data_IF_568617727051
#
_entry.id   IF_568617727051
#
_cell.length_a   1.000
_cell.length_b   1.000
_cell.length_c   1.000
_cell.angle_alpha   90.00
_cell.angle_beta   90.00
_cell.angle_gamma   90.00
#
_symmetry.space_group_name_H-M   'P 1'
#
loop_
_entity.id
_entity.type
_entity.pdbx_description
1 polymer ?
#
# COMPACT_ATOMS: atom_id res chain seq x y z
N UNK A 1 39.57 25.87 15.41
CA UNK A 1 41.05 25.69 15.14
C UNK A 1 41.07 25.13 13.48
N UNK A 2 41.02 26.76 12.90
CA UNK A 2 40.63 26.74 11.45
C UNK A 2 42.10 25.64 10.76
N UNK A 3 42.25 25.00 10.31
CA UNK A 3 43.88 24.04 9.69
C UNK A 3 44.45 25.26 9.01
N UNK A 4 44.87 26.21 8.79
CA UNK A 4 46.06 26.83 7.64
C UNK A 4 46.82 25.95 7.07
N UNK A 5 46.22 25.85 6.07
CA UNK A 5 47.68 24.79 5.16
C UNK A 5 48.26 26.03 4.64
N UNK A 6 49.65 26.23 5.35
CA UNK A 6 50.26 26.92 4.70
C UNK A 6 50.89 26.21 3.34
N UNK A 7 50.64 27.08 2.22
CA UNK A 7 51.51 26.82 0.88
C UNK A 7 52.59 26.95 0.88
N UNK A 8 53.37 25.95 0.75
CA UNK A 8 54.87 26.40 0.31
C UNK A 8 54.57 26.46 -1.39
N UNK A 9 55.20 26.54 -2.04
CA UNK A 9 55.23 26.66 -3.94
C UNK A 9 55.63 25.44 -4.11
N UNK A 10 55.31 24.66 -4.58
CA UNK A 10 55.53 23.31 -5.20
C UNK A 10 55.04 22.26 -4.15
N UNK A 11 54.74 22.26 -3.29
CA UNK A 11 53.68 21.20 -3.09
C UNK A 11 52.52 21.01 -3.16
N UNK A 12 51.47 21.96 -3.01
CA UNK A 12 50.37 22.49 -3.30
C UNK A 12 49.69 21.31 -4.57
N UNK A 13 50.85 21.23 -5.78
CA UNK A 13 50.22 20.28 -6.75
C UNK A 13 49.91 18.31 -6.12
N UNK A 14 51.00 17.89 -4.90
CA UNK A 14 50.49 16.76 -4.41
C UNK A 14 49.83 16.70 -3.32
N UNK A 15 49.68 17.66 -2.58
CA UNK A 15 48.36 18.00 -1.51
C UNK A 15 46.89 17.80 -2.69
N UNK A 16 46.86 18.71 -3.60
CA UNK A 16 45.16 18.62 -4.49
C UNK A 16 45.52 17.17 -4.78
N UNK A 17 46.57 16.25 -5.57
CA UNK A 17 46.22 15.04 -5.91
C UNK A 17 46.07 14.23 -5.01
N UNK A 18 46.73 14.56 -3.64
CA UNK A 18 45.97 13.40 -2.38
C UNK A 18 44.66 13.43 -1.82
N UNK A 19 44.13 14.82 -1.88
CA UNK A 19 42.87 15.11 -1.30
C UNK A 19 41.90 14.74 -2.61
N UNK A 20 42.06 14.71 -4.01
CA UNK A 20 41.04 14.27 -4.66
C UNK A 20 41.37 13.11 -4.89
N UNK A 21 42.70 11.85 -4.79
CA UNK A 21 42.22 10.72 -4.60
C UNK A 21 41.59 9.78 -3.37
N UNK A 22 41.95 10.88 -2.44
CA UNK A 22 40.90 10.41 -0.99
C UNK A 22 39.22 10.70 -1.30
N UNK A 23 39.18 11.68 -1.83
CA UNK A 23 37.71 12.13 -2.30
C UNK A 23 37.11 10.62 -3.45
N UNK A 24 38.06 10.38 -4.13
CA UNK A 24 37.32 9.60 -5.10
C UNK A 24 37.35 7.87 -4.62
N UNK A 25 38.30 7.99 -3.79
CA UNK A 25 38.47 6.82 -2.81
C UNK A 25 37.31 6.66 -1.86
N UNK A 26 36.69 7.44 -1.30
CA UNK A 26 35.46 7.83 -0.25
C UNK A 26 34.53 7.55 -0.90
N UNK A 27 34.32 8.60 -1.75
CA UNK A 27 32.55 8.31 -2.54
C UNK A 27 32.70 6.91 -3.70
N UNK A 28 34.09 6.17 -3.55
CA UNK A 28 34.16 4.73 -4.39
C UNK A 28 33.51 4.00 -3.02
N UNK A 29 34.26 3.51 -1.84
CA UNK A 29 33.95 2.84 -0.77
C UNK A 29 32.29 3.46 -0.79
N UNK A 30 32.04 4.69 -0.14
CA UNK A 30 30.16 5.15 0.11
C UNK A 30 29.55 4.58 -1.01
N UNK A 31 29.94 4.45 -2.55
CA UNK A 31 28.73 4.08 -3.54
C UNK A 31 29.20 2.35 -3.82
N UNK A 32 30.33 1.90 -3.25
CA UNK A 32 30.40 0.47 -3.31
C UNK A 32 29.46 0.25 -2.00
N UNK A 33 29.41 0.65 -1.02
CA UNK A 33 28.42 0.16 0.47
C UNK A 33 27.43 0.15 0.16
N UNK A 34 26.60 1.13 -0.68
CA UNK A 34 24.99 1.29 -1.64
C UNK A 34 24.79 0.35 -2.42
N UNK A 35 25.42 -0.09 -3.17
CA UNK A 35 25.24 -1.06 -4.28
C UNK A 35 24.60 -2.06 -3.69
N UNK A 36 24.82 -3.05 -2.50
CA UNK A 36 23.87 -3.97 -2.52
C UNK A 36 22.86 -3.49 -2.00
N UNK A 37 22.53 -2.90 -0.98
CA UNK A 37 21.23 -2.45 -0.32
C UNK A 37 20.40 -1.60 -1.79
N UNK A 38 20.74 -0.69 -2.69
CA UNK A 38 19.93 -0.42 -3.82
C UNK A 38 19.73 -1.89 -4.51
N UNK A 39 20.57 -2.60 -4.80
CA UNK A 39 20.11 -3.67 -5.77
C UNK A 39 19.03 -4.80 -4.85
N UNK A 40 18.91 -4.83 -3.93
CA UNK A 40 18.46 -5.78 -3.20
C UNK A 40 16.69 -5.07 -3.03
N UNK A 41 16.64 -3.76 -2.99
CA UNK A 41 15.36 -2.68 -3.00
C UNK A 41 15.10 -2.46 -4.19
N UNK A 42 15.67 -2.11 -5.42
CA UNK A 42 15.68 -1.95 -6.38
C UNK A 42 15.08 -3.49 -7.61
N UNK A 43 15.77 -4.13 -7.30
CA UNK A 43 16.11 -5.82 -8.32
C UNK A 43 14.76 -5.86 -9.21
N UNK A 44 14.89 -5.89 -10.21
CA UNK A 44 13.94 -6.54 -11.36
C UNK A 44 13.34 -7.94 -10.89
N UNK A 45 13.80 -8.75 -9.76
CA UNK A 45 13.75 -9.81 -9.65
C UNK A 45 12.65 -9.79 -8.26
N UNK A 46 12.96 -9.24 -7.50
CA UNK A 46 12.26 -8.82 -6.11
C UNK A 46 10.44 -8.14 -6.46
N UNK A 47 10.72 -7.09 -7.74
CA UNK A 47 9.15 -6.93 -8.02
C UNK A 47 8.91 -7.59 -8.82
N UNK A 48 9.13 -8.51 -9.51
CA UNK A 48 8.46 -9.23 -10.37
C UNK A 48 7.62 -10.74 -9.37
N UNK A 49 8.85 -10.93 -8.14
CA UNK A 49 8.67 -11.93 -7.14
C UNK A 49 7.51 -11.07 -6.08
N UNK A 50 7.03 -10.02 -6.01
CA UNK A 50 6.49 -9.54 -5.43
C UNK A 50 4.68 -9.30 -6.62
N UNK A 51 4.99 -8.65 -7.93
CA UNK A 51 3.66 -8.68 -9.07
C UNK A 51 3.16 -10.53 -8.62
N UNK A 52 3.94 -11.20 -8.72
CA UNK A 52 3.10 -12.68 -9.23
C UNK A 52 2.85 -13.06 -7.42
N UNK A 53 2.89 -12.86 -6.45
CA UNK A 53 2.36 -13.11 -5.24
C UNK A 53 1.22 -12.28 -4.84
N UNK A 54 1.71 -11.03 -5.35
CA UNK A 54 -0.07 -10.18 -5.55
C UNK A 54 -1.34 -10.56 -6.38
N UNK A 55 -0.80 -11.11 -7.58
CA UNK A 55 -1.80 -11.86 -8.23
C UNK A 55 -2.16 -13.09 -7.85
N UNK A 56 -1.32 -14.20 -7.12
CA UNK A 56 -1.33 -15.28 -6.55
C UNK A 56 -2.41 -15.19 -5.25
N UNK A 57 -2.01 -14.33 -4.26
CA UNK A 57 -3.09 -13.38 -3.35
C UNK A 57 -4.61 -13.18 -3.59
N UNK A 58 -4.35 -12.26 -4.72
CA UNK A 58 -5.76 -11.45 -5.16
C UNK A 58 -6.65 -13.04 -5.54
N UNK A 59 -6.18 -14.10 -6.25
CA UNK A 59 -7.04 -15.20 -6.77
C UNK A 59 -6.92 -15.80 -5.03
N UNK A 60 -6.48 -16.19 -4.41
CA UNK A 60 -6.52 -17.03 -3.17
C UNK A 60 -7.61 -16.00 -2.28
N UNK A 61 -7.43 -14.96 -2.06
CA UNK A 61 -8.50 -14.18 -1.26
C UNK A 61 -9.89 -13.94 -2.28
N UNK A 62 -10.22 -13.68 -3.34
CA UNK A 62 -11.33 -13.82 -4.39
C UNK A 62 -11.99 -14.76 -4.25
N UNK A 63 -11.36 -15.92 -4.26
CA UNK A 63 -11.58 -17.44 -4.17
C UNK A 63 -11.91 -17.79 -2.51
N UNK A 64 -11.50 -17.23 -1.50
CA UNK A 64 -11.91 -17.44 -0.18
C UNK A 64 -12.65 -16.63 -0.11
N UNK A 65 -13.50 -15.83 -0.37
CA UNK A 65 -14.39 -14.36 -0.34
C UNK A 65 -16.24 -15.43 -0.96
N UNK A 66 -15.47 -15.62 -2.16
CA UNK A 66 -16.82 -16.16 -2.56
C UNK A 66 -17.26 -17.42 -2.48
N UNK A 67 -16.23 -18.21 -1.69
CA UNK A 67 -16.75 -19.80 -1.32
C UNK A 67 -17.06 -19.25 0.33
N UNK A 68 -16.67 -18.45 1.12
CA UNK A 68 -17.52 -18.00 2.28
C UNK A 68 -19.26 -17.36 1.77
N UNK A 69 -19.19 -16.03 0.93
CA UNK A 69 -20.33 -15.66 0.56
C UNK A 69 -20.10 -15.75 -1.01
N UNK A 70 -21.00 -16.84 -2.02
CA UNK A 70 -21.16 -16.55 -3.27
C UNK A 70 -21.76 -14.96 -4.04
N UNK A 71 -22.28 -14.41 -3.45
CA UNK A 71 -23.18 -13.64 -3.38
C UNK A 71 -22.34 -12.03 -2.78
N UNK A 72 -21.45 -12.45 -1.96
CA UNK A 72 -20.58 -11.06 -1.84
C UNK A 72 -20.80 -9.69 -2.49
N UNK A 73 -20.98 -8.85 -2.27
CA UNK A 73 -21.02 -7.57 -3.33
C UNK A 73 -19.65 -7.06 -3.56
N UNK A 74 -18.82 -7.67 -4.16
CA UNK A 74 -17.37 -7.51 -4.49
C UNK A 74 -17.14 -7.00 -5.92
N UNK A 75 -16.94 -5.89 -6.73
CA UNK A 75 -16.62 -5.27 -7.80
C UNK A 75 -15.07 -5.62 -8.39
N UNK A 76 -14.50 -5.23 -7.37
CA UNK A 76 -13.18 -5.83 -7.70
C UNK A 76 -12.09 -5.77 -6.50
N UNK A 77 -11.01 -6.71 -6.78
CA UNK A 77 -10.33 -7.06 -5.63
C UNK A 77 -8.34 -6.79 -5.90
N UNK A 78 -8.17 -6.18 -5.07
CA UNK A 78 -6.85 -6.66 -5.29
C UNK A 78 -5.66 -6.03 -4.28
N UNK A 79 -4.56 -7.72 -4.27
CA UNK A 79 -4.11 -8.12 -2.86
C UNK A 79 -2.64 -7.34 -3.99
N UNK A 80 -1.46 -6.86 -2.65
CA UNK A 80 -0.41 -5.79 -2.84
C UNK A 80 0.76 -6.83 -1.99
N UNK A 81 1.60 -7.42 -2.62
CA UNK A 81 2.77 -7.78 -1.74
C UNK A 81 3.71 -6.94 -2.05
N UNK A 82 4.28 -6.47 -0.55
CA UNK A 82 5.72 -5.56 -0.73
C UNK A 82 6.45 -6.21 0.20
N UNK A 83 7.64 -6.78 -0.40
CA UNK A 83 9.26 -7.68 -0.24
C UNK A 83 9.85 -6.67 0.46
N UNK A 84 10.35 -6.67 1.19
CA UNK A 84 11.46 -5.58 2.34
C UNK A 84 12.96 -6.68 1.52
N UNK A 85 12.78 -8.41 1.36
CA UNK A 85 13.82 -9.00 0.58
C UNK A 85 13.56 -9.74 -0.69
N UNK A 86 14.25 -9.52 -1.47
CA UNK A 86 15.08 -10.79 -2.21
C UNK A 86 14.50 -12.10 -1.86
N UNK A 87 14.55 -12.42 -0.69
CA UNK A 87 14.29 -14.43 -0.32
C UNK A 87 12.96 -14.50 -0.55
N UNK A 88 11.82 -13.85 -0.14
CA UNK A 88 10.67 -14.41 -0.22
C UNK A 88 9.94 -15.09 -1.54
N UNK A 89 9.69 -16.43 -1.45
CA UNK A 89 9.45 -17.06 -2.57
C UNK A 89 7.93 -17.40 -2.87
N UNK A 90 7.26 -17.59 -1.42
CA UNK A 90 5.67 -18.10 -1.36
C UNK A 90 4.94 -17.15 -0.55
N UNK A 91 4.05 -17.62 -1.04
CA UNK A 91 2.86 -16.87 0.47
C UNK A 91 3.48 -16.84 1.71
N UNK A 92 3.28 -18.34 1.70
CA UNK A 92 3.78 -18.98 3.05
C UNK A 92 4.83 -18.54 3.98
N UNK A 93 5.76 -17.76 3.65
CA UNK A 93 7.29 -17.58 3.83
C UNK A 93 6.88 -16.02 4.05
N UNK A 94 6.05 -15.00 3.65
CA UNK A 94 5.37 -14.11 3.89
C UNK A 94 5.10 -13.74 5.25
N UNK A 95 5.95 -12.77 6.13
CA UNK A 95 5.50 -12.41 7.46
C UNK A 95 5.92 -10.79 7.63
N UNK A 96 5.61 -10.33 8.71
CA UNK A 96 5.94 -8.84 9.07
C UNK A 96 7.31 -8.53 9.08
N UNK A 97 8.35 -9.58 8.74
CA UNK A 97 9.58 -8.95 9.22
C UNK A 97 10.29 -8.92 7.93
N UNK A 98 9.58 -9.99 6.49
CA UNK A 98 10.42 -9.90 5.06
C UNK A 98 9.24 -9.07 4.13
N UNK A 99 8.40 -8.77 4.27
CA UNK A 99 7.80 -8.10 3.67
C UNK A 99 5.88 -7.48 4.47
N UNK A 100 4.84 -6.85 3.49
CA UNK A 100 3.90 -5.88 4.14
C UNK A 100 3.00 -6.95 2.86
N UNK A 101 1.42 -6.70 3.10
CA UNK A 101 0.56 -7.66 2.28
C UNK A 101 -0.54 -6.94 2.92
N UNK A 102 -0.94 -5.87 1.72
CA UNK A 102 -2.87 -5.10 1.29
C UNK A 102 -3.52 -6.14 0.55
N UNK A 103 -4.71 -5.67 0.93
CA UNK A 103 -5.39 -6.49 0.57
C UNK A 103 -6.80 -5.25 0.30
N UNK A 104 -7.35 -4.81 -0.82
CA UNK A 104 -7.85 -3.82 -1.28
C UNK A 104 -9.54 -4.54 -2.11
N UNK A 105 -10.34 -4.35 -1.39
CA UNK A 105 -12.03 -4.55 -2.08
C UNK A 105 -12.91 -3.63 -2.38
N UNK A 106 -13.03 -3.49 -3.19
CA UNK A 106 -14.06 -2.36 -3.82
C UNK A 106 -15.33 -3.06 -3.91
N UNK A 107 -16.44 -2.71 -3.26
CA UNK A 107 -17.71 -3.31 -3.07
C UNK A 107 -18.31 -2.43 -4.42
N UNK A 108 -19.50 -3.51 -4.57
CA UNK A 108 -20.90 -3.18 -5.94
C UNK A 108 -21.82 -2.78 -5.38
N UNK A 109 -22.69 -2.27 -5.29
CA UNK A 109 -24.40 -1.97 -5.11
C UNK A 109 -24.53 -0.30 -4.93
N UNK A 110 -25.24 0.13 -4.12
CA UNK A 110 -25.58 0.90 -3.44
C UNK A 110 -26.01 1.31 -2.11
N UNK A 111 -25.25 2.23 -1.49
CA UNK A 111 -24.79 2.11 0.19
C UNK A 111 -25.65 3.68 0.19
N UNK A 112 -27.10 3.71 1.00
CA UNK A 112 -27.25 4.96 1.83
C UNK A 112 -26.85 5.56 2.95
N UNK A 113 -25.97 4.86 4.01
CA UNK A 113 -25.14 5.06 4.85
C UNK A 113 -23.73 4.14 5.24
N UNK A 114 -23.08 4.94 5.75
CA UNK A 114 -21.58 4.42 6.27
C UNK A 114 -21.90 2.74 7.12
N UNK A 115 -23.24 3.02 7.65
CA UNK A 115 -23.73 1.87 8.39
C UNK A 115 -23.84 0.74 7.59
N UNK A 116 -24.45 1.19 6.45
CA UNK A 116 -25.18 -0.06 5.38
C UNK A 116 -23.60 -0.09 4.65
N UNK A 117 -22.81 0.19 4.74
CA UNK A 117 -21.76 0.14 3.94
C UNK A 117 -20.75 -1.10 4.86
N UNK A 118 -20.46 -0.56 6.13
CA UNK A 118 -20.07 -1.41 7.24
C UNK A 118 -20.19 -2.66 7.23
N UNK A 119 -21.59 -2.43 7.51
CA UNK A 119 -22.59 -4.06 7.78
C UNK A 119 -21.83 -4.51 6.37
N UNK A 120 -22.35 -4.32 5.19
CA UNK A 120 -21.66 -5.38 4.15
C UNK A 120 -20.17 -5.53 4.09
N UNK A 121 -18.88 -4.83 4.61
CA UNK A 121 -17.57 -5.06 5.09
C UNK A 121 -17.20 -6.30 5.87
N UNK A 122 -18.29 -5.76 6.87
CA UNK A 122 -18.00 -7.40 8.56
C UNK A 122 -18.79 -8.55 7.24
N UNK A 123 -19.84 -8.74 7.22
CA UNK A 123 -20.27 -9.78 6.63
C UNK A 123 -18.56 -10.53 5.39
N UNK A 124 -17.31 -9.64 5.01
CA UNK A 124 -16.98 -10.07 4.15
C UNK A 124 -15.08 -10.48 5.31
N UNK A 125 -15.63 -9.88 6.16
CA UNK A 125 -14.04 -9.64 7.39
C UNK A 125 -13.81 -11.18 7.76
N UNK A 126 -14.92 -12.30 7.82
CA UNK A 126 -14.72 -13.36 8.42
C UNK A 126 -13.82 -14.13 7.21
N UNK A 127 -14.25 -13.94 6.18
CA UNK A 127 -13.41 -14.77 5.33
C UNK A 127 -12.01 -14.34 4.69
N UNK A 128 -11.92 -12.83 4.87
CA UNK A 128 -10.33 -12.37 4.90
C UNK A 128 -9.54 -13.37 5.75
N UNK A 129 -10.31 -13.13 7.26
CA UNK A 129 -9.64 -14.27 8.63
C UNK A 129 -9.09 -15.06 7.79
N UNK A 130 -9.61 -16.17 7.20
CA UNK A 130 -9.53 -16.83 6.45
C UNK A 130 -8.39 -17.36 5.27
N UNK A 131 -7.88 -15.97 4.80
CA UNK A 131 -6.87 -16.00 4.14
C UNK A 131 -5.44 -16.50 4.79
N UNK A 132 -4.28 -17.14 3.78
CA UNK A 132 -3.24 -17.59 4.39
C UNK A 132 -2.08 -17.21 3.06
N UNK A 133 -0.98 -15.73 3.91
CA UNK A 133 -1.19 -14.97 5.06
C UNK A 133 -2.36 -14.47 5.34
N UNK A 134 -2.65 -13.98 6.48
CA UNK A 134 -3.66 -12.53 6.32
C UNK A 134 -2.80 -11.32 6.36
N UNK A 135 -3.68 -10.74 5.51
CA UNK A 135 -3.37 -9.24 5.43
C UNK A 135 -3.45 -8.04 6.46
N UNK A 136 -1.55 -7.82 6.38
CA UNK A 136 -1.63 -6.65 7.35
C UNK A 136 -2.51 -5.06 7.01
N UNK A 137 -3.18 -4.88 6.10
CA UNK A 137 -4.00 -4.02 6.14
C UNK A 137 -5.08 -4.32 4.90
N UNK A 138 -5.91 -3.77 5.46
CA UNK A 138 -7.88 -4.62 4.56
C UNK A 138 -8.06 -3.11 4.85
N UNK A 139 -8.42 -2.64 3.10
CA UNK A 139 -9.01 -1.87 2.69
C UNK A 139 -10.34 -1.85 2.14
N UNK A 140 -11.46 -1.51 2.15
CA UNK A 140 -12.98 -1.51 1.92
C UNK A 140 -12.83 -0.31 0.86
N UNK A 141 -13.26 -0.09 -0.10
CA UNK A 141 -14.11 1.12 -0.85
C UNK A 141 -15.36 0.98 -1.70
N UNK A 142 -16.05 2.00 -1.58
CA UNK A 142 -17.02 2.03 -2.63
C UNK A 142 -17.27 3.13 -3.14
N UNK A 143 -17.51 3.56 -4.57
CA UNK A 143 -18.15 4.74 -4.93
C UNK A 143 -19.27 4.14 -5.80
N UNK A 144 -20.57 5.21 -5.53
CA UNK A 144 -21.59 4.97 -6.87
C UNK A 144 -20.93 4.90 -7.74
N UNK A 145 -21.81 4.22 -8.96
CA UNK A 145 -21.36 3.74 -10.03
C UNK A 145 -22.28 4.72 -10.96
N UNK A 146 -22.08 6.26 -10.74
CA UNK A 146 -22.60 7.51 -11.30
C UNK A 146 -22.00 8.05 -12.87
N UNK A 147 -22.25 7.41 -13.71
CA UNK A 147 -21.49 8.10 -14.98
C UNK A 147 -21.71 9.93 -14.83
N UNK A 148 -20.97 10.85 -14.83
CA UNK A 148 -20.99 12.12 -14.07
C UNK A 148 -22.46 12.83 -15.36
N UNK A 149 -22.69 12.30 -16.13
CA UNK A 149 -23.42 13.36 -16.79
C UNK A 149 -25.03 12.69 -16.54
N UNK A 150 -25.05 11.77 -15.46
CA UNK A 150 -26.47 11.88 -14.87
C UNK A 150 -26.71 12.21 -13.90
N UNK A 151 -25.94 12.78 -13.21
CA UNK A 151 -25.97 13.66 -11.47
C UNK A 151 -26.51 14.96 -11.68
N UNK A 152 -26.82 15.81 -13.08
CA UNK A 152 -27.10 17.33 -12.68
C UNK A 152 -28.44 17.25 -12.35
N UNK A 153 -28.91 16.60 -10.98
CA UNK A 153 -30.43 16.99 -10.60
C UNK A 153 -30.41 18.09 -9.62
N UNK A 154 -30.92 19.13 -10.15
CA UNK A 154 -30.93 20.14 -9.18
C UNK A 154 -31.84 19.90 -7.58
N UNK A 155 -30.75 19.69 -6.32
CA UNK A 155 -31.18 19.71 -5.54
C UNK A 155 -29.75 19.31 -4.70
N UNK A 156 -29.78 20.13 -3.31
CA UNK A 156 -28.34 20.39 -2.33
C UNK A 156 -28.95 19.42 -1.37
N UNK A 157 -28.60 17.65 -1.97
CA UNK A 157 -28.06 17.20 -1.08
C UNK A 157 -26.54 16.83 -1.75
N UNK A 158 -25.76 16.67 -0.25
CA UNK A 158 -24.23 16.39 -0.45
C UNK A 158 -24.48 15.02 -0.87
N UNK A 159 -23.83 14.82 -2.05
CA UNK A 159 -24.11 13.37 -2.76
C UNK A 159 -22.31 13.06 -2.20
N UNK A 160 -22.48 11.50 -1.73
CA UNK A 160 -21.36 11.38 -1.19
C UNK A 160 -20.66 10.33 -2.86
N UNK A 161 -19.44 10.63 -2.37
CA UNK A 161 -18.85 10.30 -3.34
C UNK A 161 -17.98 9.22 -3.21
N UNK A 162 -17.77 8.96 -1.99
CA UNK A 162 -16.78 7.80 -1.47
C UNK A 162 -17.21 7.28 0.07
N UNK A 163 -17.23 6.02 -0.22
CA UNK A 163 -16.58 5.43 1.47
C UNK A 163 -15.92 4.95 1.88
N UNK A 164 -14.75 4.97 2.15
CA UNK A 164 -13.39 4.21 2.60
C UNK A 164 -13.42 3.70 4.02
N UNK A 165 -12.82 2.24 3.78
CA UNK A 165 -13.08 2.17 5.54
C UNK A 165 -11.49 0.72 5.32
N UNK A 166 -10.33 1.32 6.32
CA UNK A 166 -9.50 1.20 6.64
C UNK A 166 -8.55 0.39 7.76
N UNK A 167 -8.77 -1.29 7.94
CA UNK A 167 -8.60 -2.36 9.28
C UNK A 167 -6.51 -2.17 8.69
N UNK A 168 -6.61 -1.67 10.06
CA UNK A 168 -4.90 -2.06 10.30
C UNK A 168 -4.64 -2.95 11.26
N UNK A 169 -4.39 -4.26 10.45
CA UNK A 169 -3.87 -5.16 11.50
C UNK A 169 -4.99 -6.10 12.01
N UNK A 170 -4.63 -7.27 12.75
CA UNK A 170 -6.02 -8.58 12.49
C UNK A 170 -6.73 -8.28 13.79
N UNK A 171 -6.46 -7.20 14.44
CA UNK A 171 -7.19 -6.84 15.72
C UNK A 171 -8.74 -6.16 14.98
N UNK A 172 -8.55 -5.31 14.06
CA UNK A 172 -9.55 -4.30 13.60
C UNK A 172 -10.66 -5.61 12.93
N UNK A 173 -10.16 -6.50 12.36
CA UNK A 173 -11.03 -7.84 11.83
C UNK A 173 -12.29 -7.93 12.55
N UNK A 174 -11.98 -7.96 13.55
CA UNK A 174 -12.79 -8.15 14.89
C UNK A 174 -13.84 -7.22 14.97
N UNK A 175 -13.72 -6.12 14.59
CA UNK A 175 -14.89 -5.17 14.59
C UNK A 175 -15.87 -5.36 14.40
N UNK A 176 -17.18 -5.23 14.93
CA UNK A 176 -18.64 -4.80 14.94
C UNK A 176 -18.60 -3.71 13.94
N UNK A 177 -19.70 -3.98 12.81
CA UNK A 177 -20.25 -3.41 11.93
C UNK A 177 -20.25 -1.23 12.82
N UNK A 178 -21.02 -1.41 13.74
CA UNK A 178 -20.87 -0.38 14.42
C UNK A 178 -19.69 0.28 14.60
N UNK A 179 -18.67 -0.46 14.78
CA UNK A 179 -17.02 0.03 14.95
C UNK A 179 -16.98 0.46 13.62
N UNK A 180 -16.88 0.01 12.93
CA UNK A 180 -16.21 -0.26 11.10
C UNK A 180 -17.08 1.25 11.07
N UNK A 181 -18.11 1.25 11.00
CA UNK A 181 -19.10 2.53 10.54
C UNK A 181 -18.44 3.81 10.96
N UNK A 182 -17.97 3.89 12.21
CA UNK A 182 -17.39 4.99 13.13
C UNK A 182 -15.81 5.41 12.49
N UNK A 183 -15.45 4.47 11.96
CA UNK A 183 -14.16 4.70 10.98
C UNK A 183 -14.07 4.44 9.81
N UNK A 184 -15.05 4.47 8.91
CA UNK A 184 -15.53 4.64 7.69
C UNK A 184 -15.56 6.12 7.35
N UNK A 185 -14.91 6.50 6.67
CA UNK A 185 -14.40 8.32 5.90
C UNK A 185 -15.31 8.02 4.55
N UNK A 186 -15.83 8.96 4.90
CA UNK A 186 -16.97 9.79 3.76
C UNK A 186 -16.25 10.83 2.74
N UNK A 187 -16.17 10.75 1.71
CA UNK A 187 -16.10 11.69 0.91
C UNK A 187 -17.10 12.03 0.17
N UNK A 188 -17.55 13.61 0.19
CA UNK A 188 -18.92 14.11 -0.57
C UNK A 188 -18.34 14.71 -1.57
N UNK A 189 -18.82 14.83 -2.69
CA UNK A 189 -18.88 15.96 -3.88
C UNK A 189 -19.10 17.49 -3.44
N UNK A 190 -18.13 18.40 -2.89
CA UNK A 190 -18.08 19.57 -3.00
C UNK A 190 -18.74 20.37 -4.28
N UNK A 191 -19.83 20.55 -3.92
CA UNK A 191 -20.72 21.73 -5.02
C UNK A 191 -19.63 22.40 -5.17
N UNK A 192 -19.10 23.07 -6.19
CA UNK A 192 -18.08 24.49 -6.61
C UNK A 192 -19.28 25.41 -6.08
N UNK A 193 -19.43 26.02 -5.16
CA UNK A 193 -19.74 27.31 -5.32
C UNK A 193 -19.19 28.36 -6.47
N UNK A 194 -20.26 28.85 -7.30
CA UNK A 194 -19.76 29.69 -8.06
C UNK A 194 -19.86 31.48 -7.15
#
# INVERSE_FOLDING_TARGET
EVLFFSARPGRWKYDFWSVLVCLVLMAGCFGLSLLPVAWDELGPERNQASMKLSQQYTADAYAQIRKSDPDAPVKDISGNVYLYTGAVKTLEELNSGNGYLSLHVELSGSYGSAEQFAQACRSMTDAVQQCRPQPDTLIFAWSPDNDPEESLGTGTLQQVEQYTLELAGIAQLDWTADQMAKQTEVQYLLDEEN
#
